data_IF_086727041273
#
_entry.id   IF_086727041273
#
_cell.length_a   1.000
_cell.length_b   1.000
_cell.length_c   1.000
_cell.angle_alpha   90.00
_cell.angle_beta   90.00
_cell.angle_gamma   90.00
#
_symmetry.space_group_name_H-M   'P 1'
#
loop_
_entity.id
_entity.type
_entity.pdbx_description
1 polymer ?
#
# COMPACT_ATOMS: atom_id res chain seq x y z
N UNK A 1 29.31 -4.68 -8.50
CA UNK A 1 27.50 -4.92 -8.45
C UNK A 1 27.14 -3.63 -9.84
N UNK A 2 26.20 -4.33 -9.85
CA UNK A 2 25.36 -3.47 -11.04
C UNK A 2 25.16 -2.08 -10.62
N UNK A 3 25.32 -0.82 -11.52
CA UNK A 3 25.27 0.43 -11.44
C UNK A 3 24.02 0.76 -12.22
N UNK A 4 22.41 0.95 -11.69
CA UNK A 4 21.37 1.02 -12.30
C UNK A 4 21.65 2.48 -12.67
N UNK A 5 21.22 3.24 -13.65
CA UNK A 5 20.62 4.60 -14.05
C UNK A 5 19.83 4.87 -13.16
N UNK A 6 19.99 6.43 -12.21
CA UNK A 6 19.25 7.10 -11.32
C UNK A 6 17.72 6.93 -11.94
N UNK A 7 17.44 7.16 -13.23
CA UNK A 7 16.07 7.32 -13.70
C UNK A 7 15.21 5.88 -13.66
N UNK A 8 15.49 4.58 -13.83
CA UNK A 8 14.70 3.62 -13.53
C UNK A 8 14.61 2.68 -12.34
N UNK A 9 15.65 3.76 -11.46
CA UNK A 9 15.23 3.50 -9.74
C UNK A 9 14.48 4.72 -9.60
N UNK A 10 14.37 5.50 -9.96
CA UNK A 10 13.21 6.48 -9.81
C UNK A 10 11.70 6.32 -10.06
N UNK A 11 11.46 5.14 -11.59
CA UNK A 11 10.52 4.67 -11.97
C UNK A 11 10.01 3.61 -11.40
N UNK A 12 10.90 2.73 -11.05
CA UNK A 12 10.61 1.63 -10.24
C UNK A 12 10.19 2.26 -8.95
N UNK A 13 10.69 3.07 -7.85
CA UNK A 13 10.16 4.00 -6.95
C UNK A 13 9.00 3.89 -6.91
N UNK A 14 7.92 4.75 -8.41
CA UNK A 14 7.08 5.49 -8.20
C UNK A 14 6.17 4.07 -8.45
N UNK A 15 6.37 3.24 -9.39
CA UNK A 15 5.51 1.92 -9.16
C UNK A 15 5.21 1.51 -8.03
N UNK A 16 6.28 0.96 -7.30
CA UNK A 16 6.30 0.40 -6.19
C UNK A 16 5.71 1.19 -5.13
N UNK A 17 5.35 2.32 -4.97
CA UNK A 17 4.30 3.15 -4.44
C UNK A 17 3.25 3.15 -4.55
N UNK A 18 2.40 2.57 -6.27
CA UNK A 18 1.78 2.71 -6.36
C UNK A 18 0.85 1.24 -6.04
N UNK A 19 1.55 0.16 -6.22
CA UNK A 19 1.90 -1.01 -5.51
C UNK A 19 1.34 -1.18 -3.83
N UNK A 20 1.78 -0.27 -3.56
CA UNK A 20 1.83 -0.26 -2.05
C UNK A 20 0.44 0.18 -1.52
N UNK A 21 0.15 1.70 -2.10
CA UNK A 21 -1.49 1.68 -2.05
C UNK A 21 -2.44 0.69 -2.63
N UNK A 22 -2.64 0.37 -3.41
CA UNK A 22 -3.17 -1.54 -3.60
C UNK A 22 -3.47 -2.23 -2.62
N UNK A 23 -2.14 -2.72 -2.13
CA UNK A 23 -1.77 -3.42 -0.92
C UNK A 23 -2.73 -3.19 0.16
N UNK A 24 -2.43 -2.10 0.76
CA UNK A 24 -3.11 -1.47 1.96
C UNK A 24 -4.75 -1.74 1.91
N UNK A 25 -4.94 -1.09 0.32
CA UNK A 25 -6.42 -0.97 0.32
C UNK A 25 -6.82 -2.74 0.81
N UNK A 26 -6.24 -3.54 -0.15
CA UNK A 26 -6.79 -5.10 -0.39
C UNK A 26 -6.56 -5.61 1.59
N UNK A 27 -5.48 -5.68 2.04
CA UNK A 27 -5.05 -5.93 3.50
C UNK A 27 -5.97 -5.16 4.07
N UNK A 28 -6.56 -4.42 4.43
CA UNK A 28 -7.84 -3.33 4.68
C UNK A 28 -9.11 -4.23 4.67
N UNK A 29 -9.65 -4.31 3.77
CA UNK A 29 -11.00 -4.59 3.21
C UNK A 29 -10.89 -6.41 3.28
N UNK A 30 -9.73 -7.21 3.28
CA UNK A 30 -9.57 -8.75 3.27
C UNK A 30 -9.76 -8.92 5.39
N UNK A 31 -8.76 -8.13 6.20
CA UNK A 31 -9.27 -7.83 7.75
C UNK A 31 -10.56 -7.37 7.98
N UNK A 32 -11.35 -6.45 7.27
CA UNK A 32 -12.85 -6.32 7.87
C UNK A 32 -13.80 -7.78 7.20
N UNK A 33 -13.70 -8.12 6.23
CA UNK A 33 -13.91 -9.40 6.07
C UNK A 33 -13.74 -10.50 7.14
N UNK A 34 -12.49 -10.23 7.50
CA UNK A 34 -12.07 -11.26 8.15
C UNK A 34 -12.58 -11.67 9.76
N UNK A 35 -12.76 -9.89 10.33
CA UNK A 35 -13.63 -9.41 11.63
C UNK A 35 -14.75 -10.22 11.63
N UNK A 36 -15.18 -10.70 10.57
CA UNK A 36 -16.76 -11.10 10.57
C UNK A 36 -16.88 -12.77 10.66
N UNK A 37 -15.93 -13.38 10.17
CA UNK A 37 -16.00 -14.42 9.96
C UNK A 37 -14.93 -15.64 10.92
N UNK A 38 -13.89 -14.80 11.19
CA UNK A 38 -12.85 -15.39 12.32
C UNK A 38 -12.99 -15.21 13.68
N UNK A 39 -12.47 -16.53 14.31
CA UNK A 39 -12.77 -16.71 15.72
C UNK A 39 -11.62 -16.38 16.41
N UNK A 40 -10.22 -16.25 15.90
CA UNK A 40 -8.94 -16.15 16.01
C UNK A 40 -8.73 -15.07 16.94
N UNK A 41 -8.00 -15.32 17.99
CA UNK A 41 -6.89 -14.12 18.60
C UNK A 41 -6.64 -13.19 18.07
N UNK A 42 -7.51 -12.41 17.03
CA UNK A 42 -6.19 -11.76 16.54
C UNK A 42 -7.41 -10.11 16.35
N UNK A 43 -6.70 -9.20 16.52
CA UNK A 43 -7.38 -7.48 16.38
C UNK A 43 -7.66 -7.29 15.34
N UNK A 44 -8.62 -7.91 14.00
CA UNK A 44 -8.64 -7.76 12.57
C UNK A 44 -9.52 -5.98 12.00
N UNK A 45 -9.86 -5.85 13.47
CA UNK A 45 -10.55 -4.28 13.04
C UNK A 45 -9.29 -3.28 13.20
N UNK A 46 -8.30 -3.15 13.94
CA UNK A 46 -7.34 -2.52 14.21
C UNK A 46 -6.22 -2.94 13.12
N UNK A 47 -6.29 -4.45 12.89
CA UNK A 47 -5.05 -4.11 11.50
C UNK A 47 -6.07 -3.34 10.00
N UNK A 48 -6.97 -3.81 9.65
CA UNK A 48 -7.78 -3.21 9.23
C UNK A 48 -7.86 -1.19 9.24
N UNK A 49 -7.61 -0.68 10.60
CA UNK A 49 -7.61 0.58 10.39
C UNK A 49 -6.43 0.98 10.52
N UNK A 50 -5.33 0.73 10.97
CA UNK A 50 -3.24 0.98 9.76
C UNK A 50 -3.25 0.89 8.34
N UNK A 51 -4.11 -0.29 7.81
CA UNK A 51 -4.06 -0.01 6.53
C UNK A 51 -4.63 0.52 5.98
N UNK A 52 -5.91 1.35 6.26
CA UNK A 52 -6.88 2.00 5.92
C UNK A 52 -6.14 3.59 6.21
N UNK A 53 -5.42 3.79 7.07
CA UNK A 53 -4.79 4.97 7.67
C UNK A 53 -3.58 5.43 6.46
N UNK A 54 -3.09 4.26 6.77
CA UNK A 54 -1.78 4.51 5.47
C UNK A 54 -2.05 4.75 4.21
N UNK A 55 -2.93 3.54 3.73
CA UNK A 55 -3.61 3.82 2.19
C UNK A 55 -3.86 5.88 2.41
N UNK A 56 -4.78 6.09 3.03
CA UNK A 56 -5.91 7.75 3.01
C UNK A 56 -4.75 8.56 3.00
N UNK A 57 -3.72 8.31 4.06
CA UNK A 57 -2.70 9.18 4.39
C UNK A 57 -1.78 9.29 2.76
N UNK A 58 -1.52 8.05 2.09
CA UNK A 58 -0.16 7.96 1.24
C UNK A 58 -0.64 8.45 -0.45
N UNK A 59 -2.07 7.97 -0.73
CA UNK A 59 -2.88 7.73 -1.77
C UNK A 59 -2.45 9.82 -2.35
N UNK A 60 -2.51 10.94 -1.86
CA UNK A 60 -2.39 12.08 -2.75
C UNK A 60 -1.18 12.31 -3.30
N UNK A 61 -0.19 11.79 -2.19
CA UNK A 61 1.20 11.93 -2.80
C UNK A 61 1.54 11.18 -3.79
N UNK A 62 0.94 9.87 -3.89
CA UNK A 62 1.06 9.06 -4.32
C UNK A 62 0.77 8.92 -6.01
N UNK A 63 -0.68 9.70 -5.86
CA UNK A 63 -1.06 9.87 -6.94
C UNK A 63 -0.79 11.47 -7.65
N UNK A 64 -0.27 12.01 -6.66
CA UNK A 64 0.66 13.34 -8.17
C UNK A 64 1.59 12.63 -8.56
N UNK A 65 2.41 11.78 -8.27
CA UNK A 65 3.28 11.15 -9.00
C UNK A 65 3.48 11.06 -10.63
N UNK A 66 4.12 11.63 -11.23
CA UNK A 66 4.27 11.36 -12.49
C UNK A 66 5.41 10.44 -12.89
N UNK A 67 5.12 9.95 -13.65
CA UNK A 67 6.30 8.59 -14.33
C UNK A 67 7.44 9.44 -15.08
N UNK A 68 8.22 9.71 -15.11
CA UNK A 68 8.99 10.41 -16.15
C UNK A 68 8.97 10.00 -17.23
N UNK A 69 8.77 10.22 -18.54
CA UNK A 69 9.31 9.64 -20.10
C UNK A 69 10.22 8.90 -20.56
#
# INVERSE_FOLDING_TARGET
MAKFPNSEIEILSIQVNQFALASHFFWGLWALIQAKYFTIVFDFLEYANVHFNKYFKMKPEVTALKVPE
#
